data_IF_009515628096
#
_entry.id   IF_009515628096
#
_cell.length_a   1.000
_cell.length_b   1.000
_cell.length_c   1.000
_cell.angle_alpha   90.00
_cell.angle_beta   90.00
_cell.angle_gamma   90.00
#
_symmetry.space_group_name_H-M   'P 1'
#
loop_
_entity.id
_entity.type
_entity.pdbx_description
1 polymer ?
#
# COMPACT_ATOMS: atom_id res chain seq x y z
N UNK A 1 6.22 9.25 -22.06
CA UNK A 1 4.92 8.70 -22.91
C UNK A 1 3.78 9.71 -22.84
N UNK A 2 3.38 9.39 -24.20
CA UNK A 2 2.62 10.07 -25.21
C UNK A 2 1.22 9.82 -24.02
N UNK A 3 0.25 10.45 -23.71
CA UNK A 3 -0.54 10.87 -23.14
C UNK A 3 -1.95 11.11 -23.86
N UNK A 4 -1.84 11.05 -24.99
CA UNK A 4 -2.73 10.93 -26.12
C UNK A 4 -3.64 10.02 -26.27
N UNK A 5 -5.05 10.81 -25.52
CA UNK A 5 -6.20 10.06 -25.66
C UNK A 5 -7.18 9.90 -24.28
N UNK A 6 -6.09 10.32 -23.13
CA UNK A 6 -6.70 10.20 -21.48
C UNK A 6 -7.67 11.59 -21.62
N UNK A 7 -8.81 11.21 -20.92
CA UNK A 7 -9.77 12.38 -20.58
C UNK A 7 -8.95 13.46 -19.28
N UNK A 8 -8.73 14.86 -19.65
CA UNK A 8 -8.18 15.62 -18.65
C UNK A 8 -8.66 15.28 -17.06
N UNK A 9 -9.67 14.82 -17.14
CA UNK A 9 -10.15 14.28 -15.79
C UNK A 9 -8.70 13.38 -15.01
N UNK A 10 -8.65 12.18 -15.89
CA UNK A 10 -7.75 10.91 -15.55
C UNK A 10 -6.49 11.61 -15.02
N UNK A 11 -6.03 12.68 -16.30
CA UNK A 11 -4.21 12.92 -16.20
C UNK A 11 -4.49 14.10 -14.68
N UNK A 12 -5.61 14.71 -14.47
CA UNK A 12 -5.74 15.12 -12.98
C UNK A 12 -5.68 14.61 -11.94
N UNK A 13 -5.88 13.23 -11.82
CA UNK A 13 -6.32 12.40 -11.14
C UNK A 13 -4.70 11.76 -10.55
N UNK A 14 -4.23 11.26 -12.22
CA UNK A 14 -3.09 10.74 -11.71
C UNK A 14 -1.77 11.85 -11.56
N UNK A 15 -1.58 13.38 -11.67
CA UNK A 15 -1.09 14.10 -11.07
C UNK A 15 -1.04 14.24 -9.63
N UNK A 16 -1.82 14.27 -9.22
CA UNK A 16 -2.07 14.71 -7.44
C UNK A 16 -1.45 13.42 -7.10
N UNK A 17 -1.73 11.97 -7.57
CA UNK A 17 -1.46 10.85 -6.50
C UNK A 17 0.29 10.32 -6.53
N UNK A 18 0.82 10.95 -8.34
CA UNK A 18 2.49 11.70 -8.37
C UNK A 18 2.92 12.42 -7.53
N UNK A 19 1.96 13.46 -7.17
CA UNK A 19 2.46 14.57 -5.98
C UNK A 19 2.39 14.12 -4.93
N UNK A 20 1.27 13.41 -4.49
CA UNK A 20 1.23 12.75 -3.10
C UNK A 20 2.54 11.47 -2.71
N UNK A 21 2.98 10.87 -3.97
CA UNK A 21 3.80 10.08 -3.71
C UNK A 21 5.23 10.45 -3.49
N UNK A 22 5.44 11.80 -4.45
CA UNK A 22 6.70 12.25 -3.94
C UNK A 22 7.00 13.31 -2.93
N UNK A 23 5.66 13.36 -2.39
CA UNK A 23 5.89 14.09 -0.92
C UNK A 23 6.15 13.33 0.66
N UNK A 24 5.24 12.29 0.28
CA UNK A 24 5.13 10.95 1.31
C UNK A 24 6.78 10.13 1.06
N UNK A 25 7.88 10.38 1.90
CA UNK A 25 9.12 9.87 1.66
C UNK A 25 9.00 8.28 2.11
N UNK A 26 7.65 7.79 2.79
CA UNK A 26 7.59 6.65 3.19
C UNK A 26 6.86 6.01 2.20
N UNK A 27 7.09 4.79 1.46
CA UNK A 27 6.48 3.87 0.74
C UNK A 27 5.32 3.62 0.97
N UNK A 28 3.93 3.33 0.06
CA UNK A 28 3.20 3.41 0.50
C UNK A 28 2.60 1.71 0.91
N UNK A 29 2.00 1.34 1.28
CA UNK A 29 1.36 0.00 1.84
C UNK A 29 1.99 -1.51 0.46
N UNK A 30 1.32 -0.77 -0.67
CA UNK A 30 1.34 -0.98 -2.09
C UNK A 30 2.76 -1.38 -2.43
N UNK A 31 3.84 -0.32 -2.26
CA UNK A 31 4.87 -0.57 -2.57
C UNK A 31 5.84 -1.06 -1.97
N UNK A 32 5.73 -1.21 -0.29
CA UNK A 32 6.17 -2.15 0.47
C UNK A 32 5.63 -3.70 -0.11
N UNK A 33 4.28 -3.89 -0.38
CA UNK A 33 4.05 -4.89 -0.62
C UNK A 33 4.49 -5.32 -1.80
N UNK A 34 4.95 -4.89 -3.17
CA UNK A 34 5.53 -4.82 -4.67
C UNK A 34 7.00 -5.24 -4.11
N UNK A 35 7.55 -5.39 -3.30
CA UNK A 35 9.05 -5.70 -2.92
C UNK A 35 8.83 -7.04 -2.95
N UNK A 36 8.30 -7.44 -2.00
CA UNK A 36 7.76 -9.08 -2.06
C UNK A 36 7.11 -9.96 -2.74
N UNK A 37 6.26 -9.26 -3.65
CA UNK A 37 5.96 -10.12 -4.89
C UNK A 37 6.64 -10.41 -6.09
N UNK A 38 6.36 -11.41 -7.22
CA UNK A 38 6.89 -11.89 -8.15
C UNK A 38 6.05 -11.35 -9.61
N UNK A 39 6.60 -10.41 -10.20
CA UNK A 39 6.18 -9.76 -11.22
C UNK A 39 6.10 -10.92 -12.60
N UNK A 40 5.15 -11.53 -12.66
CA UNK A 40 4.53 -12.51 -13.42
C UNK A 40 4.39 -12.36 -15.27
N UNK A 41 4.10 -10.89 -15.56
CA UNK A 41 4.33 -10.92 -16.75
C UNK A 41 5.68 -10.10 -17.21
N UNK A 42 6.68 -9.33 -16.51
CA UNK A 42 7.59 -9.16 -16.49
C UNK A 42 7.35 -7.57 -16.76
N UNK A 43 6.63 -6.72 -16.60
CA UNK A 43 6.01 -5.47 -16.58
C UNK A 43 5.83 -4.66 -16.13
N UNK A 44 5.57 -5.35 -14.72
CA UNK A 44 5.43 -4.77 -13.08
C UNK A 44 3.95 -4.71 -12.99
N UNK A 45 2.92 -5.13 -14.04
CA UNK A 45 1.77 -4.55 -14.43
C UNK A 45 0.39 -5.65 -13.16
N UNK A 46 1.09 -6.86 -13.30
CA UNK A 46 0.16 -8.10 -12.54
C UNK A 46 1.51 -8.27 -11.59
N UNK A 47 1.36 -7.99 -10.83
CA UNK A 47 2.41 -8.46 -9.52
C UNK A 47 1.68 -10.00 -8.52
N UNK A 48 2.11 -10.87 -7.93
CA UNK A 48 1.50 -11.96 -7.17
C UNK A 48 2.41 -12.67 -6.06
N UNK A 49 2.27 -12.82 -5.09
CA UNK A 49 2.56 -13.09 -4.20
C UNK A 49 2.04 -14.58 -3.42
N UNK A 50 2.72 -15.86 -3.37
CA UNK A 50 1.80 -17.18 -2.91
C UNK A 50 2.27 -17.06 -1.02
N UNK A 51 0.96 -16.67 -0.70
CA UNK A 51 1.18 -17.16 0.61
C UNK A 51 0.72 -18.29 1.31
N UNK A 52 -0.32 -19.33 0.43
CA UNK A 52 -0.20 -20.59 0.86
C UNK A 52 -0.27 -21.11 -0.97
N UNK A 53 0.81 -22.00 -1.37
CA UNK A 53 0.66 -22.77 -2.35
C UNK A 53 -0.44 -24.10 -2.15
N UNK A 54 -1.61 -23.93 -3.40
CA UNK A 54 -2.44 -24.99 -3.49
C UNK A 54 -1.87 -26.49 -4.27
N UNK A 55 -2.48 -27.56 -4.15
CA UNK A 55 -1.68 -28.87 -4.55
C UNK A 55 -3.02 -29.12 -5.97
N UNK A 56 -1.75 -30.30 -6.66
CA UNK A 56 -2.47 -30.58 -8.54
C UNK A 56 -1.99 -29.51 -9.55
N UNK A 57 -2.80 -29.68 -10.50
CA UNK A 57 -1.98 -29.23 -11.40
C UNK A 57 -2.42 -27.85 -12.40
N UNK A 58 -1.91 -26.91 -12.88
CA UNK A 58 -2.47 -25.56 -13.32
C UNK A 58 -3.52 -25.25 -13.55
N UNK A 59 -4.57 -23.71 -13.56
CA UNK A 59 -5.53 -23.82 -14.08
C UNK A 59 -5.85 -24.38 -15.12
N UNK A 60 -6.74 -25.00 -15.91
CA UNK A 60 -7.07 -25.07 -17.05
C UNK A 60 -7.52 -23.85 -17.55
N UNK A 61 -7.10 -23.41 -18.95
CA UNK A 61 -7.49 -21.64 -19.54
C UNK A 61 -9.19 -21.74 -19.92
N UNK A 62 -9.69 -22.61 -19.93
CA UNK A 62 -11.26 -22.63 -19.93
C UNK A 62 -11.94 -23.17 -18.43
N UNK A 63 -11.21 -22.79 -17.62
CA UNK A 63 -12.16 -23.95 -16.45
C UNK A 63 -12.95 -22.48 -15.65
N UNK A 64 -13.77 -23.51 -14.87
CA UNK A 64 -14.99 -22.19 -14.19
C UNK A 64 -14.26 -22.57 -12.52
N UNK A 65 -13.88 -21.29 -12.04
CA UNK A 65 -13.73 -21.28 -11.10
C UNK A 65 -14.22 -20.72 -9.83
N UNK A 66 -14.33 -21.36 -8.75
CA UNK A 66 -15.24 -20.06 -7.51
C UNK A 66 -13.95 -19.29 -6.33
N UNK A 67 -14.37 -18.25 -6.74
CA UNK A 67 -12.79 -17.20 -5.76
C UNK A 67 -13.38 -16.99 -4.35
N UNK A 68 -13.11 -16.70 -3.61
CA UNK A 68 -13.44 -16.49 -2.26
C UNK A 68 -12.82 -15.07 -1.61
N UNK A 69 -13.51 -14.27 -1.26
CA UNK A 69 -12.85 -12.30 -0.78
C UNK A 69 -12.88 -12.79 0.53
N UNK A 70 -11.47 -12.17 0.38
CA UNK A 70 -11.31 -11.80 2.25
C UNK A 70 -11.00 -10.38 2.07
N UNK A 71 -11.31 -9.43 2.83
CA UNK A 71 -11.24 -7.79 2.67
C UNK A 71 -10.15 -7.74 4.02
N UNK A 72 -8.85 -7.80 3.82
CA UNK A 72 -7.89 -7.72 5.01
C UNK A 72 -6.88 -6.61 4.08
N UNK A 73 -7.30 -4.93 3.71
CA UNK A 73 -6.35 -4.15 3.92
C UNK A 73 -7.22 -3.32 5.37
N UNK A 74 -6.57 -3.69 6.35
CA UNK A 74 -6.96 -2.14 7.36
C UNK A 74 -5.24 -1.61 7.62
N UNK A 75 -4.87 -0.70 7.01
CA UNK A 75 -3.98 0.07 7.07
C UNK A 75 -3.75 0.50 8.84
N UNK A 76 -3.03 -0.49 9.58
CA UNK A 76 -2.61 -0.20 10.45
C UNK A 76 -2.14 1.42 11.16
N UNK A 77 -2.82 2.36 11.18
CA UNK A 77 -1.49 3.72 11.78
C UNK A 77 -0.41 3.28 12.59
N UNK A 78 0.47 3.87 11.68
CA UNK A 78 1.83 3.85 12.25
C UNK A 78 2.06 4.14 13.48
N UNK A 79 2.44 3.24 14.75
CA UNK A 79 2.65 4.21 15.95
C UNK A 79 3.08 5.04 16.26
N UNK A 80 3.50 6.01 15.44
CA UNK A 80 4.32 7.07 15.96
C UNK A 80 3.75 7.80 16.77
N UNK A 81 2.23 8.13 16.84
CA UNK A 81 2.05 9.84 17.65
C UNK A 81 1.89 9.08 19.18
N UNK A 82 2.05 8.19 19.40
CA UNK A 82 2.36 8.45 21.25
C UNK A 82 3.38 8.45 22.23
N UNK A 83 4.40 9.10 21.69
CA UNK A 83 5.04 9.29 22.51
C UNK A 83 5.44 10.65 23.08
N UNK A 84 4.89 11.47 22.27
CA UNK A 84 4.91 13.04 22.04
C UNK A 84 4.13 13.30 23.32
N UNK A 85 2.92 12.72 23.65
CA UNK A 85 1.84 13.06 25.01
C UNK A 85 2.73 12.75 26.17
N UNK A 86 3.17 11.94 26.12
CA UNK A 86 3.49 11.37 27.62
C UNK A 86 5.55 12.40 27.55
N UNK A 87 5.86 12.52 26.93
CA UNK A 87 7.20 13.76 27.45
C UNK A 87 6.55 14.95 28.06
N UNK A 88 5.32 15.36 27.20
CA UNK A 88 4.87 16.85 27.03
C UNK A 88 4.00 16.71 28.64
N UNK A 89 3.56 15.93 29.13
CA UNK A 89 2.82 15.44 30.48
C UNK A 89 3.93 15.61 31.43
N UNK A 90 5.06 15.01 31.53
CA UNK A 90 6.33 14.58 32.16
C UNK A 90 7.11 15.57 32.82
N UNK A 91 6.85 16.69 31.80
CA UNK A 91 7.48 18.39 31.19
C UNK A 91 7.02 19.32 32.24
N UNK A 92 5.49 19.31 32.22
CA UNK A 92 4.61 20.32 33.31
C UNK A 92 4.69 20.26 34.10
N UNK A 93 4.71 18.40 34.72
CA UNK A 93 4.83 18.63 36.53
C UNK A 93 6.04 18.73 36.93
N UNK A 94 7.04 19.03 35.92
CA UNK A 94 8.32 19.28 36.88
C UNK A 94 8.58 20.83 37.07
N UNK A 95 8.08 21.54 36.24
CA UNK A 95 7.95 23.03 36.46
C UNK A 95 7.20 23.62 37.61
N UNK A 96 6.04 22.83 37.82
CA UNK A 96 5.27 23.49 39.20
C UNK A 96 5.72 23.19 41.00
N UNK A 97 6.58 22.59 40.80
CA UNK A 97 7.73 22.66 42.36
C UNK A 97 8.83 23.67 41.88
N UNK A 98 9.25 24.53 41.07
CA UNK A 98 9.82 25.70 41.60
C UNK A 98 9.34 26.84 41.85
#
# INVERSE_FOLDING_TARGET
MSRNGLVPSIQRLMAVEERLRRSTRTPSPFEQLSQQMDDILGDGGILKGVVQPGEGPPISHNASVLIGGGRSFSPRPSGEHRQRADRAMGSMMRQSQS
#
